data_IF_378529531929
#
_entry.id   IF_378529531929
#
_cell.length_a   1.000
_cell.length_b   1.000
_cell.length_c   1.000
_cell.angle_alpha   90.00
_cell.angle_beta   90.00
_cell.angle_gamma   90.00
#
_symmetry.space_group_name_H-M   'P 1'
#
loop_
_entity.id
_entity.type
_entity.pdbx_description
1 polymer ?
#
# COMPACT_ATOMS: atom_id res chain seq x y z
N UNK A 1 -3.24 -21.42 12.10
CA UNK A 1 -3.63 -20.39 10.96
C UNK A 1 -3.66 -21.19 9.38
N UNK A 2 -4.76 -21.97 8.85
CA UNK A 2 -5.32 -22.59 8.13
C UNK A 2 -4.59 -22.28 6.41
N UNK A 3 -4.83 -22.84 5.50
CA UNK A 3 -4.30 -22.44 3.87
C UNK A 3 -5.46 -21.76 3.64
N UNK A 4 -7.03 -22.06 4.06
CA UNK A 4 -7.70 -21.36 3.48
C UNK A 4 -8.43 -20.10 4.07
N UNK A 5 -7.93 -19.59 5.57
CA UNK A 5 -7.45 -18.29 6.10
C UNK A 5 -6.30 -17.41 5.62
N UNK A 6 -5.20 -17.87 4.62
CA UNK A 6 -4.38 -16.92 4.30
C UNK A 6 -5.13 -16.86 2.75
N UNK A 7 -5.66 -17.37 2.15
CA UNK A 7 -6.62 -16.94 1.00
C UNK A 7 -7.57 -16.29 0.87
N UNK A 8 -8.51 -16.02 2.35
CA UNK A 8 -9.39 -15.05 2.44
C UNK A 8 -9.51 -13.75 1.66
N UNK A 9 -8.18 -13.27 2.09
CA UNK A 9 -8.05 -11.62 1.38
C UNK A 9 -7.00 -11.74 -0.11
N UNK A 10 -7.40 -12.95 -0.70
CA UNK A 10 -7.17 -13.00 -2.22
C UNK A 10 -8.19 -13.05 -3.12
N UNK A 11 -8.35 -12.31 -3.95
CA UNK A 11 -9.72 -12.54 -5.12
C UNK A 11 -8.80 -13.40 -6.06
N UNK A 12 -9.67 -14.51 -6.55
CA UNK A 12 -9.53 -15.30 -7.65
C UNK A 12 -10.20 -15.35 -9.24
N UNK A 13 -10.69 -13.90 -9.27
CA UNK A 13 -11.71 -13.83 -10.34
C UNK A 13 -11.57 -14.40 -11.89
N UNK A 14 -10.34 -14.90 -12.19
CA UNK A 14 -9.35 -15.56 -13.01
C UNK A 14 -9.94 -17.36 -13.06
N UNK A 15 -10.66 -17.52 -11.87
CA UNK A 15 -11.02 -18.57 -11.08
C UNK A 15 -9.52 -19.55 -10.20
N UNK A 16 -9.65 -20.57 -9.40
CA UNK A 16 -8.52 -20.82 -8.35
C UNK A 16 -7.61 -21.42 -8.76
N UNK A 17 -7.10 -22.28 -10.10
CA UNK A 17 -6.28 -22.57 -10.75
C UNK A 17 -5.05 -21.57 -11.56
N UNK A 18 -5.86 -20.26 -11.17
CA UNK A 18 -5.00 -19.28 -11.84
C UNK A 18 -4.38 -18.24 -10.29
N UNK A 19 -3.29 -17.43 -11.02
CA UNK A 19 -2.75 -16.66 -9.73
C UNK A 19 -3.76 -15.98 -9.15
N UNK A 20 -3.65 -15.32 -7.81
CA UNK A 20 -4.39 -14.39 -7.43
C UNK A 20 -4.80 -12.78 -8.35
N UNK A 21 -5.48 -12.22 -8.82
CA UNK A 21 -5.90 -10.76 -9.66
C UNK A 21 -5.83 -10.21 -8.76
N UNK A 22 -6.34 -9.69 -6.90
CA UNK A 22 -6.52 -8.39 -6.09
C UNK A 22 -6.04 -9.39 -4.78
N UNK A 23 -5.77 -8.43 -3.85
CA UNK A 23 -5.40 -8.48 -2.38
C UNK A 23 -6.77 -7.50 -2.00
N UNK A 24 -7.20 -8.16 -0.85
CA UNK A 24 -8.30 -7.36 0.03
C UNK A 24 -7.93 -6.93 1.14
N UNK A 25 -7.66 -5.73 1.81
CA UNK A 25 -7.47 -5.33 2.98
C UNK A 25 -8.00 -5.81 4.18
N UNK A 26 -7.33 -6.06 4.65
CA UNK A 26 -8.29 -6.67 6.15
C UNK A 26 -8.83 -5.46 6.95
N UNK A 27 -10.43 -5.07 6.75
CA UNK A 27 -11.03 -4.06 7.33
C UNK A 27 -10.43 -4.12 8.72
N UNK A 28 -10.45 -5.35 9.68
CA UNK A 28 -10.37 -5.21 11.68
C UNK A 28 -8.81 -4.54 11.32
N UNK A 29 -7.96 -4.33 10.05
CA UNK A 29 -6.60 -3.55 10.54
C UNK A 29 -6.66 -2.35 9.90
N UNK A 30 -7.62 -1.92 9.25
CA UNK A 30 -7.66 -0.52 8.62
C UNK A 30 -7.78 0.41 9.90
N UNK A 31 -7.99 0.22 10.91
CA UNK A 31 -7.95 1.68 12.13
C UNK A 31 -6.37 1.57 12.78
N UNK A 32 -6.23 0.31 12.58
CA UNK A 32 -4.54 0.65 13.90
C UNK A 32 -3.34 0.48 12.19
N UNK A 33 -3.67 0.21 10.95
CA UNK A 33 -2.35 0.09 10.39
C UNK A 33 -3.08 1.29 9.09
N UNK A 34 -4.00 2.12 8.87
CA UNK A 34 -4.28 2.81 8.09
C UNK A 34 -4.40 4.43 8.66
N UNK A 35 -5.26 4.31 9.36
CA UNK A 35 -6.29 5.46 9.86
C UNK A 35 -5.50 5.37 11.52
N UNK A 36 -4.79 5.50 12.05
CA UNK A 36 -4.29 5.48 13.31
C UNK A 36 -4.55 6.87 13.96
N UNK A 37 -4.50 7.56 13.30
CA UNK A 37 -4.57 9.04 14.11
C UNK A 37 -5.76 9.51 13.59
N UNK A 38 -6.45 8.89 12.68
CA UNK A 38 -8.12 9.05 12.20
C UNK A 38 -9.48 9.26 13.16
N UNK A 39 -10.50 10.23 12.98
CA UNK A 39 -11.54 10.16 13.65
C UNK A 39 -12.22 8.82 13.21
N UNK A 40 -13.24 8.37 13.90
CA UNK A 40 -13.93 7.21 13.72
C UNK A 40 -14.83 7.31 12.48
N UNK A 41 -15.34 8.57 12.20
CA UNK A 41 -16.36 8.60 11.09
C UNK A 41 -15.43 8.09 9.66
N UNK A 42 -13.91 8.54 9.43
CA UNK A 42 -13.31 8.34 8.56
C UNK A 42 -12.86 7.02 7.97
N UNK A 43 -12.58 6.32 9.25
CA UNK A 43 -12.37 4.77 9.35
C UNK A 43 -13.46 4.42 8.96
N UNK A 44 -15.05 4.39 9.31
CA UNK A 44 -15.88 3.66 9.21
C UNK A 44 -15.90 4.26 7.30
N UNK A 45 -16.22 5.40 6.99
CA UNK A 45 -16.77 5.85 5.44
C UNK A 45 -15.11 5.00 4.71
N UNK A 46 -14.07 4.84 5.03
CA UNK A 46 -12.63 3.88 4.63
C UNK A 46 -13.44 2.61 4.27
N UNK A 47 -14.00 1.86 5.35
CA UNK A 47 -14.35 0.27 5.12
C UNK A 47 -15.25 0.05 4.73
N UNK A 48 -16.22 1.15 3.82
CA UNK A 48 -18.07 1.11 3.05
C UNK A 48 -16.77 0.89 1.95
N UNK A 49 -15.99 1.89 1.90
CA UNK A 49 -15.64 2.63 0.26
C UNK A 49 -14.17 1.59 -0.35
N UNK A 50 -13.46 0.89 0.73
CA UNK A 50 -12.28 0.17 0.02
C UNK A 50 -12.21 -0.86 -1.10
N UNK A 51 -11.89 -1.15 -1.87
CA UNK A 51 -11.76 -1.93 -2.88
C UNK A 51 -10.62 -2.74 -2.90
N UNK A 52 -10.74 -4.31 -3.75
CA UNK A 52 -9.15 -4.88 -3.79
C UNK A 52 -8.39 -4.19 -4.52
N UNK A 53 -6.92 -4.16 -4.34
CA UNK A 53 -5.97 -4.03 -5.06
C UNK A 53 -5.87 -4.42 -5.91
N UNK A 54 -5.84 -4.58 -7.33
CA UNK A 54 -4.95 -5.32 -8.42
C UNK A 54 -3.83 -5.85 -8.25
N UNK A 55 -3.25 -7.08 -8.24
CA UNK A 55 -1.64 -7.20 -8.70
C UNK A 55 -1.22 -6.68 -10.08
N UNK A 56 -1.86 -7.17 -11.05
CA UNK A 56 -1.17 -6.63 -12.14
C UNK A 56 -0.35 -5.17 -12.34
N UNK A 57 -1.07 -4.38 -12.04
CA UNK A 57 -0.17 -2.90 -12.08
C UNK A 57 1.24 -2.63 -10.76
N UNK A 58 0.71 -3.03 -9.86
CA UNK A 58 1.79 -3.57 -8.64
C UNK A 58 3.07 -4.19 -9.42
N UNK A 59 3.01 -5.50 -9.60
CA UNK A 59 3.94 -6.48 -9.95
C UNK A 59 4.30 -6.00 -11.05
N UNK A 60 4.16 -4.84 -12.36
CA UNK A 60 4.93 -4.55 -13.15
C UNK A 60 5.81 -3.38 -13.04
N UNK A 61 7.01 -4.12 -13.39
CA UNK A 61 8.30 -3.04 -13.83
C UNK A 61 8.29 -1.69 -13.69
N UNK A 62 8.15 -0.63 -13.08
CA UNK A 62 8.15 0.61 -13.28
C UNK A 62 9.80 0.88 -13.90
N UNK A 63 10.00 1.56 -14.75
CA UNK A 63 11.57 1.73 -15.49
C UNK A 63 11.25 3.56 -15.40
N UNK A 64 12.61 3.82 -14.52
CA UNK A 64 12.74 5.64 -14.44
C UNK A 64 13.97 5.90 -15.41
N UNK A 65 13.72 7.35 -15.62
CA UNK A 65 14.92 7.69 -16.04
C UNK A 65 15.46 9.13 -15.52
N UNK A 66 16.41 9.35 -15.79
CA UNK A 66 17.10 10.62 -14.71
C UNK A 66 16.79 11.97 -15.74
N UNK A 67 16.52 11.71 -17.19
CA UNK A 67 16.66 12.80 -18.13
C UNK A 67 15.06 13.30 -17.63
N UNK A 68 14.23 12.22 -17.14
CA UNK A 68 12.58 12.00 -17.37
C UNK A 68 12.26 12.49 -15.68
N UNK A 69 12.02 11.53 -15.13
CA UNK A 69 12.04 11.34 -13.52
C UNK A 69 12.79 11.58 -12.92
N UNK A 70 14.52 12.24 -13.28
CA UNK A 70 14.98 12.45 -12.34
C UNK A 70 15.31 14.04 -12.27
N UNK A 71 14.48 14.43 -13.45
CA UNK A 71 14.82 16.01 -14.14
C UNK A 71 13.65 16.74 -13.00
N UNK A 72 12.35 16.03 -12.49
CA UNK A 72 11.28 16.94 -11.86
C UNK A 72 11.63 16.90 -10.26
N UNK A 73 11.46 18.25 -9.63
CA UNK A 73 11.44 18.90 -8.66
C UNK A 73 10.66 17.51 -7.90
N UNK A 74 11.22 16.81 -6.49
CA UNK A 74 10.77 15.74 -5.64
C UNK A 74 10.88 16.33 -3.88
N UNK A 75 10.12 16.12 -3.37
CA UNK A 75 9.77 16.41 -1.79
C UNK A 75 9.51 15.08 -1.20
N UNK A 76 9.50 14.90 0.23
CA UNK A 76 9.19 13.99 0.61
C UNK A 76 8.53 14.15 2.17
N UNK A 77 6.94 13.92 2.72
CA UNK A 77 6.48 14.42 3.81
C UNK A 77 6.71 13.27 4.65
N UNK A 78 7.13 13.79 5.71
CA UNK A 78 7.51 12.16 6.62
C UNK A 78 6.34 12.07 7.61
N UNK A 79 5.38 11.04 7.70
CA UNK A 79 4.57 10.72 8.79
C UNK A 79 5.09 10.02 10.11
N UNK A 80 5.94 10.67 11.03
CA UNK A 80 6.45 10.32 11.89
C UNK A 80 5.50 9.36 12.67
N UNK A 81 4.13 8.79 13.14
CA UNK A 81 3.29 8.23 13.61
C UNK A 81 2.76 6.88 12.49
N UNK A 82 3.01 6.95 11.42
CA UNK A 82 2.34 6.12 10.40
C UNK A 82 2.82 5.06 10.53
N UNK A 83 2.03 3.93 10.55
CA UNK A 83 1.94 2.27 10.90
C UNK A 83 1.77 1.66 9.91
N UNK A 84 1.66 2.12 8.79
CA UNK A 84 1.77 0.96 7.13
C UNK A 84 3.05 1.36 7.01
N UNK A 85 3.75 2.39 7.09
CA UNK A 85 5.36 2.66 6.39
C UNK A 85 5.67 3.20 7.63
N UNK A 86 6.29 2.29 8.60
CA UNK A 86 7.06 2.74 9.62
C UNK A 86 8.62 3.85 9.36
N UNK A 87 8.18 4.73 10.06
CA UNK A 87 9.68 5.88 10.07
C UNK A 87 10.76 5.78 9.85
N UNK A 88 11.46 4.14 9.83
CA UNK A 88 12.54 3.37 9.45
C UNK A 88 13.09 3.17 8.10
N UNK A 89 11.34 2.73 7.58
CA UNK A 89 11.23 2.21 6.62
C UNK A 89 11.39 3.87 5.33
N UNK A 90 10.45 4.71 5.86
CA UNK A 90 10.67 6.02 5.18
C UNK A 90 11.86 6.45 4.68
N UNK A 91 12.92 6.27 6.01
CA UNK A 91 14.17 6.85 6.12
C UNK A 91 14.59 5.91 5.12
N UNK A 92 14.67 4.78 4.86
CA UNK A 92 15.06 3.90 3.97
C UNK A 92 15.05 4.41 2.55
N UNK A 93 13.70 4.27 2.45
CA UNK A 93 13.28 5.12 0.89
C UNK A 93 14.16 6.32 0.56
N UNK A 94 14.31 7.40 1.34
CA UNK A 94 14.88 8.79 1.09
C UNK A 94 16.34 8.34 1.03
N UNK A 95 16.84 7.60 1.81
CA UNK A 95 18.56 7.39 1.48
C UNK A 95 18.41 6.77 0.09
N UNK A 96 17.56 6.03 -0.05
CA UNK A 96 17.76 5.12 -1.96
C UNK A 96 17.58 5.91 -2.94
N UNK A 97 16.70 6.95 -2.90
CA UNK A 97 15.99 7.70 -3.87
C UNK A 97 15.75 9.04 -2.95
N UNK A 98 17.24 10.16 -3.41
CA UNK A 98 17.09 11.56 -2.20
C UNK A 98 16.26 12.63 -2.96
N UNK A 99 15.08 13.13 -1.77
CA UNK A 99 14.38 14.42 -2.49
C UNK A 99 15.16 15.25 -2.20
N UNK A 100 14.79 16.58 -2.82
CA UNK A 100 15.39 18.20 -2.37
C UNK A 100 14.85 18.33 -0.88
N UNK A 101 16.10 19.25 -0.27
CA UNK A 101 15.65 19.59 0.89
C UNK A 101 15.26 20.89 1.18
#
# INVERSE_FOLDING_TARGET
>A
MTLRDSLKHLSMQNGNDKPPTAIDLDKSLMKDLLFNHSPAKDVTLASVSMRPIPFSPVLEKLSLSDIKYGSIRRFYIETTEDSAIPIALQQYMISQNPPEC
#
